data_IF_441560219697
#
_entry.id   IF_441560219697
#
_cell.length_a   1.000
_cell.length_b   1.000
_cell.length_c   1.000
_cell.angle_alpha   90.00
_cell.angle_beta   90.00
_cell.angle_gamma   90.00
#
_symmetry.space_group_name_H-M   'P 1'
#
loop_
_entity.id
_entity.type
_entity.pdbx_description
1 polymer ?
#
# COMPACT_ATOMS: atom_id res chain seq x y z
N UNK A 1 17.44 -8.62 10.07
CA UNK A 1 15.88 -8.68 9.61
C UNK A 1 15.38 -9.88 8.96
N UNK A 2 16.15 -10.67 8.17
CA UNK A 2 15.83 -12.06 7.42
C UNK A 2 15.37 -13.35 8.94
N UNK A 3 16.04 -12.47 9.92
CA UNK A 3 15.36 -13.11 11.19
C UNK A 3 13.79 -12.84 12.09
N UNK A 4 13.52 -11.68 11.66
CA UNK A 4 12.18 -10.90 11.63
C UNK A 4 11.25 -11.79 11.12
N UNK A 5 11.48 -12.07 9.83
CA UNK A 5 10.57 -12.92 8.70
C UNK A 5 10.37 -13.92 9.26
N UNK A 6 11.31 -15.13 9.93
CA UNK A 6 10.99 -15.81 10.25
C UNK A 6 10.50 -16.59 12.03
N UNK A 7 10.18 -15.57 12.38
CA UNK A 7 10.25 -15.66 13.75
C UNK A 7 8.62 -15.38 14.50
N UNK A 8 7.54 -15.14 13.43
CA UNK A 8 6.38 -15.04 13.79
C UNK A 8 6.13 -13.31 13.95
N UNK A 9 5.08 -13.56 14.22
CA UNK A 9 4.65 -12.36 15.28
C UNK A 9 5.14 -11.69 16.52
N UNK A 10 5.90 -12.42 16.76
CA UNK A 10 6.71 -12.18 18.46
C UNK A 10 7.21 -10.81 18.29
N UNK A 11 7.71 -10.44 17.20
CA UNK A 11 9.05 -8.75 17.36
C UNK A 11 7.67 -7.81 16.62
N UNK A 12 6.80 -7.61 17.28
CA UNK A 12 5.98 -6.74 16.08
C UNK A 12 6.86 -5.33 16.77
N UNK A 13 6.66 -5.42 18.36
CA UNK A 13 7.34 -4.10 18.98
C UNK A 13 8.44 -3.78 18.76
N UNK A 14 9.41 -4.45 18.42
CA UNK A 14 10.41 -4.38 18.03
C UNK A 14 10.74 -4.16 16.52
N UNK A 15 9.82 -4.90 15.63
CA UNK A 15 9.59 -4.02 14.24
C UNK A 15 9.23 -2.11 14.55
N UNK A 16 8.49 -2.15 15.03
CA UNK A 16 8.12 -0.79 15.52
C UNK A 16 9.29 -0.01 15.71
N UNK A 17 9.71 -0.54 16.73
CA UNK A 17 11.10 0.59 17.00
C UNK A 17 12.08 0.32 16.10
N UNK A 18 12.16 -0.51 15.31
CA UNK A 18 13.14 0.22 14.26
C UNK A 18 12.74 1.01 13.28
N UNK A 19 11.00 0.74 12.81
CA UNK A 19 10.41 1.52 12.07
C UNK A 19 10.81 3.43 12.68
N UNK A 20 10.86 3.70 13.85
CA UNK A 20 9.92 5.02 13.83
C UNK A 20 11.36 5.80 13.96
N UNK A 21 12.56 4.41 14.01
CA UNK A 21 14.29 5.47 14.23
C UNK A 21 14.90 5.59 13.36
N UNK A 22 14.18 6.94 12.71
CA UNK A 22 15.30 7.77 11.61
C UNK A 22 17.01 7.73 11.33
N UNK A 23 17.23 7.41 12.58
CA UNK A 23 18.97 7.28 12.61
C UNK A 23 19.32 5.88 11.77
N UNK A 24 18.40 4.96 11.71
CA UNK A 24 18.56 3.52 10.96
C UNK A 24 19.08 3.65 9.74
N UNK A 25 19.77 2.78 9.01
CA UNK A 25 19.70 2.75 7.41
C UNK A 25 18.32 2.30 7.09
N UNK A 26 18.21 2.89 5.66
CA UNK A 26 16.88 2.71 5.09
C UNK A 26 16.34 1.48 4.62
N UNK A 27 17.60 -0.02 4.49
CA UNK A 27 17.04 -1.18 4.41
C UNK A 27 16.71 -1.88 5.92
N UNK A 28 17.37 -1.47 6.74
CA UNK A 28 16.86 -1.81 7.74
C UNK A 28 15.46 -1.58 8.35
N UNK A 29 14.84 -0.28 8.20
CA UNK A 29 13.38 0.51 8.10
C UNK A 29 12.57 0.02 6.81
N UNK A 30 13.13 -0.63 5.50
CA UNK A 30 12.32 -1.18 4.98
C UNK A 30 11.70 -2.49 5.72
N UNK A 31 12.77 -3.44 5.99
CA UNK A 31 12.67 -4.59 6.59
C UNK A 31 11.63 -4.45 7.50
N UNK A 32 11.29 -3.72 8.68
CA UNK A 32 10.49 -3.39 9.94
C UNK A 32 9.32 -3.17 8.93
N UNK A 33 9.07 -2.43 7.76
CA UNK A 33 8.04 -1.71 7.65
C UNK A 33 7.16 -3.22 6.81
N UNK A 34 8.24 -4.15 6.08
CA UNK A 34 7.51 -5.46 5.44
C UNK A 34 6.82 -6.91 6.34
N UNK A 35 7.71 -6.65 7.67
CA UNK A 35 7.52 -7.55 8.71
C UNK A 35 5.76 -7.09 9.08
N UNK A 36 5.76 -5.87 9.74
CA UNK A 36 4.34 -5.13 10.09
C UNK A 36 3.35 -5.07 8.88
N UNK A 37 3.95 -5.36 7.70
CA UNK A 37 3.33 -5.73 7.04
C UNK A 37 2.01 -7.11 7.04
N UNK A 38 3.61 -8.13 7.37
CA UNK A 38 2.74 -9.52 7.17
C UNK A 38 2.36 -9.74 8.45
N UNK A 39 2.93 -8.81 9.53
CA UNK A 39 2.37 -9.31 10.93
C UNK A 39 1.85 -8.34 11.39
N UNK A 40 0.29 -7.62 11.11
CA UNK A 40 0.00 -6.55 11.53
C UNK A 40 -0.24 -6.08 13.05
N UNK A 41 0.22 -4.82 13.36
CA UNK A 41 0.63 -4.50 15.01
C UNK A 41 -0.47 -3.24 14.68
N UNK A 42 -1.36 -2.91 15.70
CA UNK A 42 -2.47 -2.28 15.87
C UNK A 42 -1.69 -0.70 16.16
N UNK A 43 -0.30 -0.35 16.94
CA UNK A 43 0.71 0.62 16.88
C UNK A 43 1.19 0.79 15.87
N UNK A 44 1.49 0.22 14.93
CA UNK A 44 2.13 0.66 13.63
C UNK A 44 1.31 1.10 12.58
N UNK A 45 0.17 1.47 12.75
CA UNK A 45 -0.75 1.94 11.76
C UNK A 45 -0.25 3.56 11.94
N UNK A 46 -0.68 3.90 12.40
CA UNK A 46 -0.54 5.38 12.34
C UNK A 46 1.49 5.65 11.48
N UNK A 47 1.93 5.29 12.18
CA UNK A 47 3.19 5.82 11.11
C UNK A 47 3.59 5.09 9.83
N UNK A 48 2.75 3.79 9.77
CA UNK A 48 2.87 3.53 8.51
C UNK A 48 1.98 4.46 7.24
N UNK A 49 0.93 5.10 8.02
CA UNK A 49 -0.08 5.52 6.97
C UNK A 49 0.82 6.89 6.81
N UNK A 50 1.57 7.53 8.16
CA UNK A 50 2.31 8.72 7.58
C UNK A 50 3.27 8.61 6.52
N UNK A 51 3.95 7.24 6.87
CA UNK A 51 5.00 6.98 5.24
C UNK A 51 4.56 6.76 4.31
N UNK A 52 3.49 5.90 4.30
CA UNK A 52 2.28 5.86 2.37
C UNK A 52 1.67 7.41 2.05
N UNK A 53 1.56 8.17 3.05
CA UNK A 53 1.23 9.37 2.47
C UNK A 53 2.41 10.37 2.12
N UNK A 54 3.32 9.92 2.46
CA UNK A 54 4.85 11.41 2.40
C UNK A 54 5.57 10.97 0.53
N UNK A 55 4.82 11.75 -0.26
CA UNK A 55 5.30 11.55 -1.44
C UNK A 55 6.16 12.52 -1.86
N UNK A 56 7.48 12.97 -1.21
CA UNK A 56 8.37 13.45 -1.44
C UNK A 56 9.18 12.80 -2.32
N UNK A 57 9.96 12.81 -3.66
CA UNK A 57 10.53 12.37 -4.78
C UNK A 57 11.75 11.76 -4.12
N UNK A 58 12.13 12.68 -3.09
CA UNK A 58 13.51 11.96 -2.11
C UNK A 58 12.75 10.23 -0.73
N UNK A 59 11.79 10.43 -0.79
CA UNK A 59 11.47 9.18 0.08
C UNK A 59 10.06 8.40 -0.98
N UNK A 60 10.04 8.21 -1.85
CA UNK A 60 9.31 7.45 -2.34
C UNK A 60 9.32 5.94 -2.00
N UNK A 61 10.46 5.49 -1.63
CA UNK A 61 10.91 4.12 -1.25
C UNK A 61 10.12 3.96 -0.19
N UNK A 62 9.80 4.55 0.60
CA UNK A 62 9.06 4.26 1.59
C UNK A 62 7.29 4.27 1.54
N UNK A 63 6.82 5.54 0.50
CA UNK A 63 5.93 5.75 0.55
C UNK A 63 4.73 4.29 0.21
N UNK A 64 6.39 3.40 -1.27
CA UNK A 64 5.80 2.89 -2.24
C UNK A 64 5.69 1.24 -1.25
N UNK A 65 6.80 0.89 -0.12
CA UNK A 65 6.60 0.03 0.87
C UNK A 65 5.75 0.19 1.65
N UNK A 66 5.33 1.01 2.53
CA UNK A 66 4.06 1.47 3.25
C UNK A 66 2.95 0.79 2.60
N UNK A 67 2.66 1.57 1.43
CA UNK A 67 1.16 1.29 0.97
C UNK A 67 1.11 -0.15 0.28
N UNK A 68 2.21 -1.25 0.24
CA UNK A 68 1.82 -2.44 0.12
C UNK A 68 1.99 -2.97 1.63
N UNK A 69 2.47 -2.41 2.53
CA UNK A 69 2.27 -2.77 4.01
C UNK A 69 1.22 -2.86 4.51
N UNK A 70 0.86 -1.29 4.20
CA UNK A 70 -1.25 -1.20 4.61
C UNK A 70 -2.37 -2.02 4.04
N UNK A 71 -1.85 -2.87 2.87
CA UNK A 71 -3.29 -3.74 2.52
C UNK A 71 -3.55 -4.94 3.89
N UNK A 72 -2.97 -4.88 4.58
CA UNK A 72 -2.96 -5.70 5.84
C UNK A 72 -3.56 -5.20 6.99
N UNK A 73 -3.84 -3.63 6.65
CA UNK A 73 -4.53 -2.87 7.59
C UNK A 73 -5.77 -2.30 7.09
N UNK A 74 -6.99 -3.61 6.78
CA UNK A 74 -8.14 -2.88 6.27
C UNK A 74 -8.98 -1.59 7.14
N UNK A 75 -9.14 -0.76 6.42
CA UNK A 75 -9.94 0.89 7.31
C UNK A 75 -10.09 2.01 5.97
N UNK A 76 -11.08 2.49 6.45
CA UNK A 76 -11.34 3.91 5.47
C UNK A 76 -10.24 4.97 5.26
N UNK A 77 -9.50 5.26 6.53
CA UNK A 77 -8.41 5.76 6.11
C UNK A 77 -6.96 5.35 5.16
N UNK A 78 -6.97 3.82 5.58
CA UNK A 78 -6.25 3.15 4.98
C UNK A 78 -6.14 3.36 3.10
N UNK A 79 -7.88 2.92 2.72
CA UNK A 79 -8.33 3.07 1.68
C UNK A 79 -8.52 4.56 0.96
N UNK A 80 -8.91 5.75 1.66
CA UNK A 80 -8.42 7.09 1.02
C UNK A 80 -7.04 7.61 0.99
N UNK A 81 -5.71 6.71 1.89
CA UNK A 81 -4.02 7.18 1.35
C UNK A 81 -3.97 6.48 0.32
N UNK A 82 -4.45 5.18 0.11
CA UNK A 82 -3.93 4.47 -1.38
C UNK A 82 -4.66 5.28 -2.75
N UNK A 83 -5.68 5.58 -2.61
CA UNK A 83 -6.36 6.02 -3.42
C UNK A 83 -5.42 7.58 -3.95
N UNK A 84 -5.17 8.45 -2.98
CA UNK A 84 -4.28 9.43 -2.99
C UNK A 84 -3.12 9.43 -3.53
N UNK A 85 -2.73 8.23 -3.43
CA UNK A 85 -1.56 7.37 -3.75
C UNK A 85 -1.87 7.29 -4.99
N UNK A 86 -2.56 6.79 -5.85
CA UNK A 86 -2.82 6.48 -7.39
C UNK A 86 -2.38 7.84 -8.01
N UNK A 87 -2.02 9.12 -7.85
CA UNK A 87 -2.04 10.40 -8.26
C UNK A 87 -0.39 10.62 -8.16
N UNK A 88 0.37 9.48 -7.62
CA UNK A 88 1.92 9.73 -7.22
C UNK A 88 2.20 10.08 -8.53
N UNK A 89 3.39 10.97 -8.59
CA UNK A 89 4.63 10.80 -9.94
C UNK A 89 5.45 9.47 -10.12
N UNK A 90 5.44 9.14 -8.81
CA UNK A 90 6.51 7.80 -8.77
C UNK A 90 5.79 6.61 -9.52
N UNK A 91 5.72 5.69 -10.40
CA UNK A 91 4.92 4.70 -10.96
C UNK A 91 4.87 3.25 -9.66
N UNK A 92 5.87 3.07 -8.94
CA UNK A 92 6.15 2.19 -7.67
C UNK A 92 5.41 2.47 -6.70
N UNK A 93 5.04 3.85 -6.59
CA UNK A 93 3.82 3.88 -5.41
C UNK A 93 2.60 4.00 -5.69
N UNK A 94 2.69 4.20 -7.31
CA UNK A 94 0.69 3.63 -7.85
C UNK A 94 0.71 2.45 -7.87
N UNK A 95 2.31 1.72 -8.46
CA UNK A 95 2.04 0.25 -8.67
C UNK A 95 1.20 -0.21 -7.27
N UNK A 96 1.97 0.08 -6.20
CA UNK A 96 1.70 -0.83 -5.07
C UNK A 96 0.17 -0.54 -4.57
N UNK A 97 0.23 0.62 -4.29
CA UNK A 97 -1.40 1.05 -4.04
C UNK A 97 -2.68 0.47 -4.56
N UNK A 98 -2.11 0.27 -5.69
CA UNK A 98 -3.48 -0.23 -6.81
C UNK A 98 -3.45 -1.45 -6.35
N UNK A 99 -2.50 -2.19 -6.26
CA UNK A 99 -2.30 -3.87 -5.97
C UNK A 99 -2.77 -4.27 -4.44
N UNK A 100 -2.09 -2.79 -3.81
CA UNK A 100 -3.43 -3.18 -1.85
C UNK A 100 -5.12 -2.58 -1.90
N UNK A 101 -5.27 -1.70 -2.96
CA UNK A 101 -6.35 -1.41 -2.91
C UNK A 101 -7.16 -2.65 -3.61
N UNK A 102 -6.54 -3.56 -4.84
CA UNK A 102 -7.23 -4.64 -4.73
C UNK A 102 -7.21 -5.86 -3.92
N UNK A 103 -6.02 -6.13 -3.21
CA UNK A 103 -6.09 -6.98 -2.16
C UNK A 103 -7.24 -6.44 -0.57
N UNK A 104 -7.20 -5.47 -0.57
CA UNK A 104 -8.48 -4.88 0.30
C UNK A 104 -9.76 -5.66 -0.51
N UNK A 105 -10.13 -5.44 -1.47
CA UNK A 105 -11.50 -6.04 -2.11
C UNK A 105 -11.79 -4.64 -3.05
N UNK A 106 -11.53 -3.60 -3.22
CA UNK A 106 -11.79 -2.15 -3.96
C UNK A 106 -12.03 -3.00 -5.02
N UNK A 107 -13.03 -2.19 -5.78
CA UNK A 107 -13.21 -3.50 -7.12
C UNK A 107 -13.15 -1.62 -8.60
N UNK A 108 -12.80 -2.48 -9.54
CA UNK A 108 -12.54 -1.51 -10.81
C UNK A 108 -14.04 -0.45 -10.45
N UNK A 109 -15.03 -0.87 -10.12
CA UNK A 109 -15.96 -0.19 -10.52
C UNK A 109 -16.19 1.30 -9.35
N UNK A 110 -15.81 0.53 -8.39
CA UNK A 110 -15.48 1.52 -7.26
C UNK A 110 -14.54 2.65 -7.10
N UNK A 111 -13.85 2.17 -8.35
CA UNK A 111 -12.46 3.62 -8.23
C UNK A 111 -12.69 4.25 -9.83
N UNK A 112 -14.23 4.11 -10.12
CA UNK A 112 -15.13 5.45 -11.25
C UNK A 112 -14.92 6.29 -11.68
N UNK A 113 -14.50 7.04 -10.12
CA UNK A 113 -14.71 8.50 -10.30
C UNK A 113 -12.80 8.78 -10.99
N UNK A 114 -11.70 8.01 -10.54
CA UNK A 114 -10.35 8.07 -10.43
C UNK A 114 -9.97 7.56 -11.86
N UNK A 115 -10.72 6.82 -12.80
CA UNK A 115 -10.85 6.00 -13.66
C UNK A 115 -10.99 7.18 -15.14
N UNK A 116 -12.89 7.67 -14.61
CA UNK A 116 -12.94 8.34 -15.55
C UNK A 116 -12.35 9.99 -15.28
N UNK A 117 -11.50 10.14 -14.58
CA UNK A 117 -10.91 11.65 -13.69
C UNK A 117 -9.75 12.00 -15.10
N UNK A 118 -9.35 12.99 -14.69
CA UNK A 118 -8.49 13.92 -15.65
C UNK A 118 -6.91 13.76 -15.33
N UNK A 119 -6.47 12.58 -14.13
CA UNK A 119 -5.17 12.12 -14.25
C UNK A 119 -5.04 11.00 -14.77
N UNK A 120 -4.56 11.33 -16.40
CA UNK A 120 -3.65 9.97 -16.92
C UNK A 120 -3.23 8.72 -16.34
N UNK A 121 -1.94 8.93 -14.87
CA UNK A 121 -1.41 7.75 -14.23
C UNK A 121 -2.22 7.12 -13.56
N UNK A 122 -2.95 8.08 -12.54
CA UNK A 122 -3.99 6.93 -11.98
C UNK A 122 -5.23 6.67 -12.65
N UNK A 123 -5.29 6.72 -13.69
CA UNK A 123 -6.07 6.27 -14.94
C UNK A 123 -5.90 4.81 -15.31
N UNK A 124 -4.29 4.76 -15.88
CA UNK A 124 -3.70 3.93 -16.26
C UNK A 124 -3.53 2.98 -15.36
N UNK A 125 -3.33 3.40 -14.21
CA UNK A 125 -2.22 1.77 -13.37
C UNK A 125 -3.47 1.00 -12.78
N UNK A 126 -5.04 1.82 -12.41
CA UNK A 126 -6.36 1.27 -12.19
C UNK A 126 -6.55 -0.04 -12.89
N UNK A 127 -6.15 0.35 -14.64
CA UNK A 127 -6.79 -0.70 -16.01
C UNK A 127 -5.59 -1.67 -16.09
N UNK A 128 -4.18 -1.11 -15.56
CA UNK A 128 -3.65 -2.11 -15.71
C UNK A 128 -3.29 -3.35 -14.38
N UNK A 129 -4.44 -2.60 -13.17
CA UNK A 129 -4.23 -3.40 -12.42
C UNK A 129 -5.71 -4.17 -11.50
N UNK A 130 -6.73 -3.92 -12.31
CA UNK A 130 -7.41 -4.25 -11.91
C UNK A 130 -8.54 -4.62 -13.09
N UNK A 131 -8.70 -3.84 -14.33
CA UNK A 131 -9.20 -4.30 -15.44
C UNK A 131 -9.52 -5.65 -16.00
N UNK A 132 -8.88 -6.71 -15.29
CA UNK A 132 -9.18 -8.13 -15.98
C UNK A 132 -9.99 -8.69 -14.78
N UNK A 133 -10.42 -8.36 -13.51
CA UNK A 133 -11.27 -8.45 -12.29
C UNK A 133 -12.69 -7.56 -12.88
N UNK A 134 -12.54 -6.44 -13.19
CA UNK A 134 -13.57 -5.48 -13.63
C UNK A 134 -14.69 -6.85 -15.18
N UNK A 135 -13.62 -7.40 -15.85
CA UNK A 135 -14.66 -8.03 -16.74
C UNK A 135 -14.91 -9.34 -16.25
N UNK A 136 -14.25 -10.28 -15.86
CA UNK A 136 -14.51 -11.21 -14.36
C UNK A 136 -15.81 -10.97 -13.53
N UNK A 137 -16.46 -9.78 -13.59
CA UNK A 137 -17.43 -9.52 -12.88
C UNK A 137 -18.35 -9.26 -13.54
N UNK A 138 -18.38 -8.80 -15.07
CA UNK A 138 -19.56 -8.18 -15.72
C UNK A 138 -19.67 -9.78 -16.73
N UNK A 139 -18.83 -11.03 -16.42
CA UNK A 139 -19.37 -11.99 -16.95
C UNK A 139 -19.88 -12.43 -15.93
N UNK A 140 -19.75 -12.86 -14.81
CA UNK A 140 -20.39 -13.26 -13.50
C UNK A 140 -22.13 -12.83 -13.66
N UNK A 141 -22.25 -11.49 -13.34
CA UNK A 141 -23.40 -10.82 -13.91
C UNK A 141 -24.37 -11.20 -15.05
N UNK A 142 -23.30 -11.20 -16.02
CA UNK A 142 -24.27 -11.78 -17.12
C UNK A 142 -24.18 -13.30 -17.25
N UNK A 143 -23.41 -14.05 -16.58
CA UNK A 143 -23.60 -15.86 -17.13
C UNK A 143 -25.38 -16.15 -16.06
#
# INVERSE_FOLDING_TARGET
LDYLRFSGSEYQKFALSLLINEDLNDEIRYAAIRYLGKYPFSKAYKPLCRLAAENADQKWQYAAIASTALSSYPDEITVSILKNNLYSRNWYVRLNSAISLKNLGITYSELSDIIDGNDRYASEIIRYCLQRDYAEEKEAVHA
#
